data_IF_300740860520
#
_entry.id   IF_300740860520
#
_cell.length_a   1.000
_cell.length_b   1.000
_cell.length_c   1.000
_cell.angle_alpha   90.00
_cell.angle_beta   90.00
_cell.angle_gamma   90.00
#
_symmetry.space_group_name_H-M   'P 1'
#
loop_
_entity.id
_entity.type
_entity.pdbx_description
1 polymer ?
#
# COMPACT_ATOMS: atom_id res chain seq x y z
N UNK A 1 -6.40 -42.76 -25.73
CA UNK A 1 -6.21 -40.78 -26.37
C UNK A 1 -6.57 -40.12 -24.96
N UNK A 2 -6.09 -39.54 -24.17
CA UNK A 2 -6.50 -38.23 -22.92
C UNK A 2 -5.31 -37.69 -22.76
N UNK A 3 -4.94 -36.69 -23.66
CA UNK A 3 -4.06 -35.59 -23.85
C UNK A 3 -4.69 -34.60 -24.46
N UNK A 4 -5.79 -34.08 -23.39
CA UNK A 4 -6.44 -32.64 -23.84
C UNK A 4 -6.91 -32.03 -22.70
N UNK A 5 -6.74 -30.80 -22.52
CA UNK A 5 -6.86 -29.74 -21.19
C UNK A 5 -6.47 -29.40 -20.37
N UNK A 6 -4.94 -30.02 -20.15
CA UNK A 6 -3.95 -29.71 -19.70
C UNK A 6 -2.98 -28.45 -19.25
N UNK A 7 -3.21 -27.93 -19.96
CA UNK A 7 -2.59 -26.30 -20.44
C UNK A 7 -3.72 -25.18 -20.11
N UNK A 8 -4.79 -25.86 -20.20
CA UNK A 8 -5.77 -24.60 -19.42
C UNK A 8 -6.08 -24.60 -18.29
N UNK A 9 -5.92 -26.06 -17.86
CA UNK A 9 -6.18 -26.02 -16.34
C UNK A 9 -4.75 -25.71 -15.35
N UNK A 10 -3.51 -25.99 -15.96
CA UNK A 10 -2.13 -25.20 -15.32
C UNK A 10 -2.00 -24.05 -15.89
N UNK A 11 -3.25 -23.28 -16.69
CA UNK A 11 -2.99 -21.80 -16.97
C UNK A 11 -3.58 -21.03 -16.19
N UNK A 12 -5.12 -21.88 -15.76
CA UNK A 12 -6.06 -21.44 -14.86
C UNK A 12 -5.03 -21.45 -13.48
N UNK A 13 -4.89 -22.28 -12.95
CA UNK A 13 -4.46 -22.30 -11.67
C UNK A 13 -3.30 -21.69 -11.19
N UNK A 14 -2.37 -21.11 -12.41
CA UNK A 14 -0.91 -20.13 -11.99
C UNK A 14 -1.93 -18.69 -12.14
N UNK A 15 -2.53 -18.61 -12.96
CA UNK A 15 -3.46 -17.30 -12.69
C UNK A 15 -3.97 -16.99 -11.99
N UNK A 16 -4.87 -18.07 -11.20
CA UNK A 16 -5.64 -18.00 -9.72
C UNK A 16 -4.42 -17.55 -8.59
N UNK A 17 -3.54 -18.04 -8.34
CA UNK A 17 -2.43 -18.28 -7.68
C UNK A 17 -1.74 -16.48 -7.59
N UNK A 18 -1.38 -16.23 -8.98
CA UNK A 18 -1.09 -14.47 -9.69
C UNK A 18 -2.13 -13.61 -8.85
N UNK A 19 -3.48 -13.61 -8.94
CA UNK A 19 -4.30 -13.11 -8.31
C UNK A 19 -4.12 -13.28 -7.25
N UNK A 20 -4.52 -14.23 -6.44
CA UNK A 20 -3.91 -14.34 -4.76
C UNK A 20 -3.08 -13.61 -4.82
N UNK A 21 -1.75 -13.54 -4.94
CA UNK A 21 -0.83 -12.77 -4.32
C UNK A 21 -0.72 -11.24 -4.82
N UNK A 22 -1.16 -11.08 -5.66
CA UNK A 22 -1.34 -9.49 -6.26
C UNK A 22 -2.60 -8.92 -4.88
N UNK A 23 -3.52 -9.91 -4.65
CA UNK A 23 -4.72 -8.81 -3.59
C UNK A 23 -3.75 -9.11 -1.92
N UNK A 24 -2.65 -10.22 -1.76
CA UNK A 24 -2.23 -10.31 -0.36
C UNK A 24 -1.12 -9.07 -0.66
N UNK A 25 -0.39 -8.31 -1.94
CA UNK A 25 0.27 -6.96 -2.11
C UNK A 25 -0.17 -6.24 -1.77
N UNK A 26 -1.55 -5.45 -2.89
CA UNK A 26 -2.59 -4.54 -2.04
C UNK A 26 -2.47 -4.85 -0.73
N UNK A 27 -3.30 -5.51 -0.69
CA UNK A 27 -3.36 -5.83 1.13
C UNK A 27 -2.28 -5.55 1.51
N UNK A 28 -1.08 -5.52 1.95
CA UNK A 28 -0.02 -4.91 2.65
C UNK A 28 0.53 -3.79 2.23
N UNK A 29 0.24 -3.20 0.74
CA UNK A 29 0.72 -1.90 0.28
C UNK A 29 -0.13 -0.79 1.00
N UNK A 30 -1.89 -0.98 1.36
CA UNK A 30 -2.69 -0.57 2.03
C UNK A 30 -2.55 -0.51 3.64
N UNK A 31 -2.04 -1.47 4.06
CA UNK A 31 -1.58 -1.30 5.80
C UNK A 31 -0.99 -0.78 5.57
N UNK A 32 0.67 -0.58 5.31
CA UNK A 32 1.46 -0.26 4.86
C UNK A 32 1.30 1.55 5.12
N UNK A 33 0.75 1.63 4.01
CA UNK A 33 -0.21 3.60 3.72
C UNK A 33 -0.76 3.67 4.52
N UNK A 34 -1.58 3.03 5.26
CA UNK A 34 -2.36 3.43 6.91
C UNK A 34 -1.19 3.62 7.99
N UNK A 35 -0.30 2.76 8.28
CA UNK A 35 0.84 2.80 9.34
C UNK A 35 1.71 4.05 8.95
N UNK A 36 2.28 4.29 7.64
CA UNK A 36 2.87 5.55 7.54
C UNK A 36 2.65 6.34 7.83
N UNK A 37 1.01 7.04 7.19
CA UNK A 37 0.38 7.80 7.90
C UNK A 37 -0.22 8.46 9.25
N UNK A 38 -0.46 7.65 9.71
CA UNK A 38 -0.33 7.38 11.28
C UNK A 38 0.79 8.25 11.88
N UNK A 39 2.20 7.65 12.05
CA UNK A 39 2.66 7.94 12.28
C UNK A 39 3.38 9.15 11.44
N UNK A 40 3.48 9.43 10.48
CA UNK A 40 3.47 11.11 9.96
C UNK A 40 2.46 11.99 10.54
N UNK A 41 1.01 11.49 10.89
CA UNK A 41 0.06 12.14 12.23
C UNK A 41 0.45 12.65 13.37
N UNK A 42 1.08 11.36 13.95
CA UNK A 42 0.99 11.72 15.50
C UNK A 42 2.20 12.87 15.58
N UNK A 43 3.37 12.25 14.38
CA UNK A 43 4.59 13.15 14.24
C UNK A 43 4.38 14.73 14.29
N UNK A 44 3.22 14.69 13.08
CA UNK A 44 2.89 16.35 13.30
C UNK A 44 1.97 16.83 14.25
N UNK A 45 1.25 16.25 15.20
CA UNK A 45 0.37 16.41 16.43
C UNK A 45 1.48 16.75 17.23
N UNK A 46 2.58 16.07 17.25
CA UNK A 46 3.61 16.54 18.44
C UNK A 46 4.39 18.01 18.45
N UNK A 47 4.63 18.01 17.00
CA UNK A 47 5.37 19.46 16.41
C UNK A 47 4.75 20.57 16.17
N UNK A 48 3.67 19.68 16.53
CA UNK A 48 2.15 21.52 16.58
C UNK A 48 1.85 21.97 17.78
N UNK A 49 1.98 21.03 18.75
CA UNK A 49 1.72 21.35 20.32
C UNK A 49 2.60 21.70 21.12
N UNK A 50 1.93 22.97 22.07
CA UNK A 50 3.20 23.16 23.07
C UNK A 50 3.57 22.24 24.08
N UNK A 51 4.58 22.39 24.08
CA UNK A 51 5.47 23.49 24.14
C UNK A 51 6.36 22.93 23.01
N UNK A 52 6.64 21.63 22.27
CA UNK A 52 6.98 21.03 21.05
C UNK A 52 7.45 22.12 19.91
N UNK A 53 6.41 22.69 19.83
CA UNK A 53 6.25 23.61 18.49
C UNK A 53 7.64 24.45 18.08
N UNK A 54 8.00 24.92 19.73
CA UNK A 54 8.89 26.29 19.31
C UNK A 54 10.33 25.33 19.41
N UNK A 55 10.64 24.63 19.79
CA UNK A 55 11.91 23.49 19.97
C UNK A 55 11.66 22.58 18.02
N UNK A 56 10.46 22.43 18.02
CA UNK A 56 10.06 22.32 16.38
C UNK A 56 10.74 23.73 15.47
N UNK A 57 10.16 24.85 15.87
CA UNK A 57 10.11 25.64 14.91
C UNK A 57 12.23 25.88 14.69
N UNK A 58 12.70 25.70 15.98
CA UNK A 58 13.91 26.15 16.42
C UNK A 58 14.96 25.53 15.30
N UNK A 59 14.72 24.15 15.70
CA UNK A 59 15.26 22.87 15.13
C UNK A 59 15.22 22.39 13.96
N UNK A 60 14.24 23.10 13.02
CA UNK A 60 13.55 22.99 11.34
C UNK A 60 13.12 21.94 11.41
N UNK A 61 11.81 21.29 12.43
CA UNK A 61 11.38 20.32 12.53
C UNK A 61 9.88 20.17 11.66
N UNK A 62 9.77 20.56 10.37
CA UNK A 62 8.48 20.45 9.63
C UNK A 62 7.45 19.44 9.45
N UNK A 63 6.20 19.58 9.60
CA UNK A 63 5.16 18.74 8.85
C UNK A 63 5.38 17.86 7.75
N UNK A 64 5.54 16.25 8.23
CA UNK A 64 5.15 15.11 7.36
C UNK A 64 4.55 15.51 6.38
N UNK A 65 4.45 15.15 4.79
CA UNK A 65 3.44 14.76 3.99
C UNK A 65 2.98 13.35 4.79
N UNK A 66 1.44 12.88 4.12
CA UNK A 66 0.54 11.59 3.85
C UNK A 66 1.43 11.15 3.04
N UNK A 67 1.11 9.86 2.47
CA UNK A 67 1.18 9.30 1.81
C UNK A 67 -0.02 9.02 1.17
N UNK A 68 -0.18 9.45 0.12
CA UNK A 68 -1.52 9.46 -0.44
C UNK A 68 -1.95 8.57 -1.70
N UNK A 69 -2.45 7.91 -1.97
CA UNK A 69 -2.96 6.66 -2.85
C UNK A 69 -3.30 7.56 -4.24
N UNK A 70 -2.41 7.06 -5.56
CA UNK A 70 -2.83 7.54 -6.86
C UNK A 70 -4.48 7.19 -6.71
N UNK A 71 -5.14 8.44 -7.67
CA UNK A 71 -6.74 8.19 -8.04
C UNK A 71 -6.33 7.05 -8.99
N UNK A 72 -7.34 5.87 -8.42
CA UNK A 72 -7.24 4.40 -9.13
C UNK A 72 -6.90 3.02 -8.60
N UNK A 73 -5.90 3.17 -7.83
CA UNK A 73 -5.04 2.67 -6.82
C UNK A 73 -6.07 1.61 -5.79
N UNK A 74 -7.69 1.53 -5.87
CA UNK A 74 -8.40 0.72 -5.29
C UNK A 74 -9.16 -0.12 -6.28
N UNK A 75 -8.38 -0.38 -7.53
CA UNK A 75 -8.61 -1.22 -8.85
C UNK A 75 -7.84 -2.15 -9.05
N UNK A 76 -8.16 -3.50 -8.49
CA UNK A 76 -6.59 -4.61 -8.70
C UNK A 76 -6.15 -4.55 -10.00
N UNK A 77 -5.25 -4.41 -10.96
CA UNK A 77 -4.52 -4.87 -12.10
C UNK A 77 -4.74 -6.15 -12.34
N UNK A 78 -5.73 -5.63 -13.78
CA UNK A 78 -6.71 -6.64 -14.74
C UNK A 78 -5.23 -7.56 -15.02
N UNK A 79 -5.05 -8.66 -14.91
CA UNK A 79 -3.83 -9.76 -15.71
C UNK A 79 -4.07 -9.87 -17.09
N UNK A 80 -3.63 -9.53 -18.03
CA UNK A 80 -3.92 -10.44 -19.37
C UNK A 80 -2.93 -10.77 -19.92
N UNK A 81 -3.36 -12.23 -20.28
CA UNK A 81 -2.35 -13.00 -20.66
C UNK A 81 -2.74 -12.91 -22.60
#
# INVERSE_FOLDING_TARGET
MITENYPDLKANQNFMELQVQLEGTENRISTERTRFNEMAKNYNAITRRFPANIVASMFGFDKKPYFEAEAGSNVAPEVKF
#
